data_IF_406054759494
#
_entry.id   IF_406054759494
#
_cell.length_a   1.000
_cell.length_b   1.000
_cell.length_c   1.000
_cell.angle_alpha   90.00
_cell.angle_beta   90.00
_cell.angle_gamma   90.00
#
_symmetry.space_group_name_H-M   'P 1'
#
loop_
_entity.id
_entity.type
_entity.pdbx_description
1 polymer ?
#
# COMPACT_ATOMS: atom_id res chain seq x y z
N UNK A 1 6.98 6.07 10.87
CA UNK A 1 6.13 6.57 9.66
C UNK A 1 7.24 5.89 8.27
N UNK A 2 6.12 4.49 7.52
CA UNK A 2 6.46 4.19 6.48
C UNK A 2 5.64 4.44 5.73
N UNK A 3 6.86 5.00 4.64
CA UNK A 3 6.18 5.41 2.68
C UNK A 3 6.69 4.56 2.02
N UNK A 4 6.32 3.73 1.28
CA UNK A 4 6.17 3.07 0.03
C UNK A 4 5.59 3.82 -1.31
N UNK A 5 6.21 4.23 -1.94
CA UNK A 5 6.36 4.34 -3.68
C UNK A 5 6.64 3.74 -4.30
N UNK A 6 5.45 3.11 -5.13
CA UNK A 6 5.49 2.05 -6.49
C UNK A 6 4.96 2.39 -7.28
N UNK A 7 6.12 2.63 -8.95
CA UNK A 7 5.06 3.39 -10.02
C UNK A 7 4.67 1.96 -10.42
N UNK A 8 3.39 2.02 -11.10
CA UNK A 8 2.30 1.11 -11.06
C UNK A 8 0.95 1.57 -12.64
N UNK A 9 2.00 0.71 -13.77
CA UNK A 9 1.67 0.95 -14.64
C UNK A 9 0.26 0.02 -15.00
N UNK A 10 -0.38 -1.02 -14.46
CA UNK A 10 -1.63 -2.05 -14.39
C UNK A 10 -2.57 -1.97 -13.95
N UNK A 11 -3.76 -2.19 -14.28
CA UNK A 11 -5.29 -2.14 -13.79
C UNK A 11 -5.41 -1.63 -12.42
N UNK A 12 -6.07 -0.66 -12.69
CA UNK A 12 -6.30 0.40 -10.82
C UNK A 12 -7.80 0.10 -10.61
N UNK A 13 -7.97 0.40 -9.37
CA UNK A 13 -9.53 -0.07 -8.91
C UNK A 13 -9.06 -1.83 -8.52
N UNK A 14 -10.08 -2.23 -8.80
CA UNK A 14 -10.22 -3.39 -8.20
C UNK A 14 -9.41 -4.51 -8.65
N UNK A 15 -9.25 -4.78 -9.88
CA UNK A 15 -7.73 -5.20 -10.05
C UNK A 15 -6.22 -5.26 -9.11
N UNK A 16 -6.26 -3.79 -8.61
CA UNK A 16 -5.13 -3.22 -8.27
C UNK A 16 -5.02 -4.06 -7.00
N UNK A 17 -6.99 -3.78 -6.35
CA UNK A 17 -7.10 -4.28 -4.95
C UNK A 17 -6.53 -5.63 -4.82
N UNK A 18 -6.50 -6.46 -5.77
CA UNK A 18 -6.72 -7.99 -5.55
C UNK A 18 -5.19 -8.53 -5.37
N UNK A 19 -4.07 -7.36 -6.80
CA UNK A 19 -2.89 -8.03 -7.38
C UNK A 19 -2.26 -7.78 -5.58
N UNK A 20 -2.36 -6.38 -4.65
CA UNK A 20 -2.15 -5.55 -3.59
C UNK A 20 -2.32 -6.66 -2.45
N UNK A 21 -3.60 -6.96 -2.32
CA UNK A 21 -4.10 -7.84 -1.41
C UNK A 21 -2.83 -8.22 -0.68
N UNK A 22 -1.94 -9.51 -1.26
CA UNK A 22 -1.41 -10.32 -0.30
C UNK A 22 -0.14 -9.65 0.40
N UNK A 23 0.09 -8.20 -0.43
CA UNK A 23 1.41 -7.43 0.31
C UNK A 23 0.96 -6.77 1.17
N UNK A 24 -0.92 -6.24 1.14
CA UNK A 24 -1.57 -5.50 2.03
C UNK A 24 -1.78 -6.60 3.60
N UNK A 25 -2.02 -8.22 3.33
CA UNK A 25 -1.59 -9.09 4.38
C UNK A 25 -0.39 -9.01 4.84
N UNK A 26 1.13 -8.62 4.78
CA UNK A 26 1.60 -9.27 4.90
C UNK A 26 2.49 -7.85 5.78
N UNK A 27 2.06 -6.57 5.26
CA UNK A 27 1.72 -5.68 5.87
C UNK A 27 1.44 -5.61 7.29
N UNK A 28 0.18 -6.23 7.28
CA UNK A 28 0.05 -6.65 8.48
C UNK A 28 0.13 -7.63 9.79
N UNK A 29 1.13 -8.39 8.98
CA UNK A 29 1.77 -9.18 9.71
C UNK A 29 2.80 -8.65 10.71
N UNK A 30 3.66 -7.27 10.26
CA UNK A 30 3.96 -6.81 10.80
C UNK A 30 4.23 -5.88 12.54
N UNK A 31 4.77 -6.82 13.21
CA UNK A 31 4.59 -5.92 14.81
C UNK A 31 5.12 -4.98 14.93
N UNK A 32 3.95 -3.73 15.47
CA UNK A 32 3.79 -2.59 15.72
C UNK A 32 3.16 -1.61 14.68
N UNK A 33 2.27 -2.51 13.71
CA UNK A 33 1.90 -1.52 12.74
C UNK A 33 0.38 -1.27 12.72
N UNK A 34 -0.04 -0.46 13.28
CA UNK A 34 -0.84 0.39 13.20
C UNK A 34 -2.20 0.33 12.62
N UNK A 35 -1.57 1.30 11.07
CA UNK A 35 -2.59 1.39 10.22
C UNK A 35 -2.02 1.66 8.56
N UNK A 36 -2.43 1.52 7.68
CA UNK A 36 -2.28 1.97 6.16
C UNK A 36 -3.12 2.75 5.44
N UNK A 37 -2.95 3.73 4.73
CA UNK A 37 -3.61 4.39 3.43
C UNK A 37 -2.97 3.52 2.48
N UNK A 38 -3.73 3.71 1.39
CA UNK A 38 -3.66 2.98 -0.26
C UNK A 38 -3.78 4.76 -0.60
N UNK A 39 -3.42 4.95 -1.70
CA UNK A 39 -3.60 6.01 -2.75
C UNK A 39 -3.25 5.80 -4.00
N UNK A 40 -3.98 5.32 -5.10
CA UNK A 40 -3.72 5.16 -6.56
C UNK A 40 -4.14 6.37 -7.08
N UNK A 41 -3.23 6.59 -7.91
CA UNK A 41 -3.20 7.87 -9.15
C UNK A 41 -3.25 7.30 -10.34
N UNK A 42 -4.24 6.85 -11.23
CA UNK A 42 -4.39 6.89 -12.27
C UNK A 42 -3.35 7.34 -13.24
N UNK A 43 -3.69 8.58 -12.99
CA UNK A 43 -3.15 10.20 -13.69
C UNK A 43 -2.01 9.82 -14.17
N UNK A 44 -1.26 9.45 -13.02
CA UNK A 44 0.34 9.46 -12.81
C UNK A 44 0.75 8.13 -12.81
N UNK A 45 -0.16 7.32 -12.81
CA UNK A 45 0.55 5.96 -12.91
C UNK A 45 1.76 5.10 -11.74
N UNK A 46 0.19 6.05 -10.03
CA UNK A 46 1.05 5.92 -9.34
C UNK A 46 0.59 5.28 -8.33
N UNK A 47 1.27 4.01 -7.52
CA UNK A 47 0.25 4.14 -6.37
C UNK A 47 1.24 4.18 -4.95
N UNK A 48 0.60 4.88 -3.96
CA UNK A 48 1.56 4.82 -2.93
C UNK A 48 0.69 4.61 -1.45
N UNK A 49 1.77 3.38 -0.83
CA UNK A 49 1.24 3.02 0.58
C UNK A 49 1.94 3.78 1.84
N UNK A 50 0.87 4.38 2.28
CA UNK A 50 1.23 5.26 3.67
C UNK A 50 1.18 4.34 5.10
N UNK A 51 2.30 4.21 6.01
CA UNK A 51 1.88 3.13 6.81
C UNK A 51 2.55 3.57 8.07
N UNK A 52 2.41 3.69 9.37
CA UNK A 52 3.24 3.93 10.36
C UNK A 52 2.74 2.57 11.45
N UNK A 53 4.36 2.21 11.29
CA UNK A 53 4.79 1.39 12.33
C UNK A 53 5.16 1.94 13.67
N UNK A 54 4.46 1.83 14.64
CA UNK A 54 4.99 2.07 16.12
C UNK A 54 5.76 1.25 16.70
N UNK A 55 7.22 1.81 16.52
CA UNK A 55 8.10 1.28 17.25
C UNK A 55 8.16 1.99 18.65
N UNK A 56 7.77 0.72 19.62
CA UNK A 56 7.63 1.62 20.90
C UNK A 56 8.98 1.57 21.31
#
# INVERSE_FOLDING_TARGET
MLQLHFSFNGPFGDAMAEQLKPLAESINQEPGFMWKVWTESEKNHEVRCTGNSGHY
#
